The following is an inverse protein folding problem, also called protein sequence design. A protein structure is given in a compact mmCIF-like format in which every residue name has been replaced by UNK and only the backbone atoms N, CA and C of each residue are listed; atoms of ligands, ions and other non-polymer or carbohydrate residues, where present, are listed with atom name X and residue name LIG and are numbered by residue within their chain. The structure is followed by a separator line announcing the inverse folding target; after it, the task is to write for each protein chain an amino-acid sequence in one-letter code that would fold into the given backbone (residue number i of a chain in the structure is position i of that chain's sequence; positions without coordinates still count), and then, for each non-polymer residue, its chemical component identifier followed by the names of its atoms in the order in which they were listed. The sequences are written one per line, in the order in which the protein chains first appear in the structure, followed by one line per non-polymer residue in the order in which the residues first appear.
data_IF_409846620934
#
_entry.id   IF_409846620934
#
_cell.length_a   1.000
_cell.length_b   1.000
_cell.length_c   1.000
_cell.angle_alpha   90.00
_cell.angle_beta   90.00
_cell.angle_gamma   90.00
#
_symmetry.space_group_name_H-M   'P 1'
#
loop_
_entity.id
_entity.type
_entity.pdbx_description
1 polymer ?
#
# COMPACT_ATOMS: atom_id res chain seq x y z
N UNK A 1 13.67 -9.40 -4.55
CA UNK A 1 14.40 -8.66 -3.49
C UNK A 1 13.66 -8.35 -2.79
N UNK A 2 14.33 -8.42 -1.33
CA UNK A 2 13.33 -8.36 0.22
C UNK A 2 12.75 -6.93 0.21
N UNK A 3 11.61 -6.66 0.50
CA UNK A 3 11.73 -4.89 0.82
C UNK A 3 12.45 -4.55 2.19
N UNK A 4 13.18 -3.60 1.89
CA UNK A 4 13.86 -3.22 3.02
C UNK A 4 14.15 -2.51 4.39
N UNK A 5 12.49 -2.44 4.78
CA UNK A 5 11.75 -1.85 5.71
C UNK A 5 10.63 -2.08 6.32
N UNK A 6 10.04 -2.18 7.14
CA UNK A 6 8.97 -2.47 7.79
C UNK A 6 8.00 -1.07 8.29
N UNK A 7 7.34 -0.84 7.58
CA UNK A 7 6.22 -0.23 7.62
C UNK A 7 5.58 0.66 8.89
N UNK A 8 5.61 2.12 9.21
CA UNK A 8 6.10 2.89 10.14
C UNK A 8 4.35 2.69 10.26
N UNK A 9 4.18 2.51 11.54
CA UNK A 9 2.95 2.75 12.40
C UNK A 9 1.65 1.64 11.20
N UNK A 10 2.12 0.35 10.63
CA UNK A 10 1.71 -0.26 10.00
C UNK A 10 0.13 -0.67 10.36
N UNK A 11 -0.04 -1.63 11.73
CA UNK A 11 -1.47 -1.64 12.20
C UNK A 11 -2.35 -0.92 12.53
N UNK A 12 -2.08 0.54 12.92
CA UNK A 12 -2.91 1.39 13.27
C UNK A 12 -3.33 2.01 11.72
N UNK A 13 -2.46 2.31 10.73
CA UNK A 13 -2.52 2.77 9.34
C UNK A 13 -3.83 1.76 8.85
N UNK A 14 -3.57 0.40 8.75
CA UNK A 14 -4.68 -0.56 8.56
C UNK A 14 -5.52 -0.94 9.13
N UNK A 15 -6.25 -0.63 10.72
CA UNK A 15 -7.23 -0.08 11.66
C UNK A 15 -7.96 0.75 10.96
N UNK A 16 -7.32 2.51 10.43
CA UNK A 16 -7.87 3.34 9.63
C UNK A 16 -8.67 2.88 8.61
N UNK A 17 -8.39 1.99 7.63
CA UNK A 17 -9.30 1.27 6.79
C UNK A 17 -10.57 0.49 6.81
N UNK A 18 -10.58 -0.05 8.16
CA UNK A 18 -11.29 -1.44 8.75
C UNK A 18 -12.71 -1.34 8.51
N UNK A 19 -13.47 -0.11 8.31
CA UNK A 19 -15.13 0.49 7.93
C UNK A 19 -15.05 0.37 6.54
N UNK A 20 -14.69 0.28 5.73
CA UNK A 20 -14.37 0.05 4.18
C UNK A 20 -14.89 -0.83 3.62
N UNK A 21 -15.64 -1.32 2.81
CA UNK A 21 -16.24 -2.03 2.44
C UNK A 21 -15.50 -2.34 0.50
N UNK A 22 -15.65 -1.07 0.04
CA UNK A 22 -15.35 -0.95 -1.43
C UNK A 22 -14.89 0.04 -1.48
N UNK A 23 -14.38 0.49 -2.99
CA UNK A 23 -14.06 1.85 -3.27
C UNK A 23 -12.61 1.95 -3.63
N UNK A 24 -11.96 3.46 -4.07
CA UNK A 24 -10.65 3.48 -3.94
C UNK A 24 -9.39 4.38 -3.06
N UNK A 25 -8.62 3.50 -2.66
CA UNK A 25 -7.58 4.55 -2.03
C UNK A 25 -6.62 5.19 -2.74
N UNK A 26 -6.33 6.50 -2.33
CA UNK A 26 -4.95 6.61 -3.09
C UNK A 26 -4.15 6.59 -2.08
N UNK A 27 -3.05 6.33 -2.48
CA UNK A 27 -1.64 6.24 -2.14
C UNK A 27 -0.79 6.81 -2.80
N UNK A 28 -0.40 8.52 -1.85
CA UNK A 28 0.39 9.36 -2.37
C UNK A 28 2.12 9.32 -2.20
N UNK A 29 2.41 8.73 -1.74
CA UNK A 29 3.63 8.10 -0.75
C UNK A 29 3.90 6.26 -0.76
N UNK A 30 4.06 5.83 -2.39
CA UNK A 30 3.89 4.31 -2.39
C UNK A 30 4.87 3.42 -2.00
N UNK A 31 6.49 3.78 -1.88
CA UNK A 31 7.66 3.85 -1.43
C UNK A 31 7.73 2.44 -2.40
N UNK A 32 7.84 1.39 -1.40
CA UNK A 32 8.41 -0.14 -1.57
C UNK A 32 7.16 -0.67 -0.95
N UNK A 33 5.60 -0.03 -1.12
CA UNK A 33 3.73 -0.74 -1.39
C UNK A 33 3.92 -1.41 0.34
N UNK A 34 4.71 -0.80 1.10
CA UNK A 34 4.43 -1.97 2.36
C UNK A 34 3.09 -1.74 2.58
N UNK A 35 2.46 -0.53 3.58
CA UNK A 35 1.32 0.09 3.45
C UNK A 35 -0.09 -0.55 2.77
N UNK A 36 0.76 -0.39 1.28
CA UNK A 36 -0.26 -0.56 0.13
C UNK A 36 -1.07 -2.01 0.20
N UNK A 37 -0.03 -3.33 0.65
CA UNK A 37 -0.68 -4.35 0.59
C UNK A 37 -1.06 -4.52 1.68
N UNK A 38 -0.65 -3.93 3.06
CA UNK A 38 -1.39 -4.59 4.06
C UNK A 38 -2.95 -4.00 4.21
N UNK A 39 -2.97 -2.43 3.48
CA UNK A 39 -4.55 -2.26 3.06
C UNK A 39 -5.13 -3.29 2.14
N UNK A 40 -4.57 -3.75 0.69
CA UNK A 40 -5.53 -4.05 0.19
C UNK A 40 -5.81 -5.98 0.74
N UNK A 41 -4.59 -6.42 1.63
CA UNK A 41 -4.53 -7.46 2.24
C UNK A 41 -5.84 -7.36 2.65
N UNK A 42 -6.02 -6.87 3.60
CA UNK A 42 -7.43 -6.64 4.71
C UNK A 42 -8.73 -5.82 4.35
N UNK A 43 -8.76 -5.75 2.81
CA UNK A 43 -9.54 -4.89 2.25
C UNK A 43 -9.55 -4.94 0.97
N UNK A 44 -10.42 -6.91 0.39
CA UNK A 44 -9.94 -7.45 -1.22
C UNK A 44 -10.78 -6.18 -2.19
N UNK A 45 -11.96 -6.49 -1.40
CA UNK A 45 -12.63 -5.40 -2.50
C UNK A 45 -12.28 -3.22 -2.47
N UNK A 46 -11.20 -3.10 -2.11
CA UNK A 46 -10.23 -1.80 -2.14
C UNK A 46 -9.72 -1.82 -3.36
N UNK A 47 -9.71 -1.00 -4.26
CA UNK A 47 -9.26 -0.44 -5.28
C UNK A 47 -7.82 0.38 -5.13
N UNK A 48 -6.64 0.29 -5.48
CA UNK A 48 -5.43 1.20 -5.21
C UNK A 48 -5.29 1.94 -6.63
N UNK A 49 -5.17 3.30 -6.14
CA UNK A 49 -4.22 4.07 -6.69
C UNK A 49 -3.19 4.74 -6.48
N UNK A 50 -1.82 4.43 -6.82
CA UNK A 50 -0.75 4.83 -6.15
C UNK A 50 0.24 5.56 -7.27
N UNK A 51 1.03 6.62 -5.93
CA UNK A 51 1.85 7.21 -6.91
C UNK A 51 3.48 7.47 -5.95
N UNK A 52 4.55 7.66 -6.52
CA UNK A 52 5.89 7.69 -5.92
C UNK A 52 6.18 8.52 -6.93
N UNK A 53 7.78 9.64 -6.99
CA UNK A 53 8.67 10.33 -7.54
C UNK A 53 9.55 9.11 -8.01
N UNK A 54 10.00 8.16 -6.89
CA UNK A 54 11.09 7.19 -7.29
C UNK A 54 11.01 5.79 -8.15
N UNK A 55 10.88 5.99 -9.66
CA UNK A 55 11.31 4.98 -10.66
C UNK A 55 11.30 3.65 -10.31
N UNK A 56 12.03 3.76 -8.63
CA UNK A 56 12.40 2.45 -8.65
C UNK A 56 11.48 1.50 -7.52
N UNK A 57 11.06 2.47 -7.04
CA UNK A 57 10.09 2.27 -5.85
C UNK A 57 8.30 1.56 -6.75
N UNK A 58 8.24 2.14 -8.03
CA UNK A 58 7.65 2.52 -8.64
C UNK A 58 7.48 0.96 -9.16
N UNK A 59 8.64 0.16 -9.83
CA UNK A 59 8.80 -0.58 -10.49
C UNK A 59 8.81 -1.73 -9.39
N UNK A 60 9.47 -1.77 -8.18
CA UNK A 60 9.43 -2.67 -7.29
C UNK A 60 8.02 -3.14 -7.20
N UNK A 61 7.00 -2.17 -6.49
CA UNK A 61 5.70 -1.88 -6.19
C UNK A 61 4.77 -2.55 -7.09
N UNK A 62 4.80 -2.66 -8.58
CA UNK A 62 4.49 -3.26 -9.62
C UNK A 62 4.41 -4.48 -10.21
N UNK A 63 5.39 -5.10 -9.06
CA UNK A 63 5.78 -6.89 -8.90
C UNK A 63 5.14 -7.02 -8.05
N UNK A 64 5.14 -6.56 -6.42
CA UNK A 64 4.41 -6.37 -5.63
C UNK A 64 3.11 -6.76 -5.32
N UNK A 65 2.16 -6.01 -5.73
CA UNK A 65 1.25 -6.08 -5.89
C UNK A 65 0.56 -6.00 -7.08
#
# INVERSE_FOLDING_TARGET
MQAPHVPVLFSQTIAAFSGLSDGYVLDCTLGYAGHSEGILSSNPRLSLIACDRDAEAIEFSRKRL
#
